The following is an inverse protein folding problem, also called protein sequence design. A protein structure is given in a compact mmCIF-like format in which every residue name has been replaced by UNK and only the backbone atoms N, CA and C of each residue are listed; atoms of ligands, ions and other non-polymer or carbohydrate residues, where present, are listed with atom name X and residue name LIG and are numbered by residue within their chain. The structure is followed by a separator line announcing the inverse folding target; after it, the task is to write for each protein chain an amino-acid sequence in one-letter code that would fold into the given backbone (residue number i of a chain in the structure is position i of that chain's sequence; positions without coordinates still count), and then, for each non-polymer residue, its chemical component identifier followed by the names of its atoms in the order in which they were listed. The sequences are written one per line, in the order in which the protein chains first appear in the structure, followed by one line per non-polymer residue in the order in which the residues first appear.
data_IF_977620474744
#
_entry.id   IF_977620474744
#
_cell.length_a   1.000
_cell.length_b   1.000
_cell.length_c   1.000
_cell.angle_alpha   90.00
_cell.angle_beta   90.00
_cell.angle_gamma   90.00
#
_symmetry.space_group_name_H-M   'P 1'
#
loop_
_entity.id
_entity.type
_entity.pdbx_description
1 polymer ?
#
# COMPACT_ATOMS: atom_id res chain seq x y z
N UNK A 1 -18.93 34.80 -1.87
CA UNK A 1 -19.93 33.89 -2.69
C UNK A 1 -19.52 33.08 -3.59
N UNK A 2 -19.28 31.96 -3.32
CA UNK A 2 -19.11 30.63 -2.50
C UNK A 2 -18.27 29.85 -3.13
N UNK A 3 -16.74 28.84 -2.60
CA UNK A 3 -16.57 27.93 -2.08
C UNK A 3 -16.54 27.24 -3.57
N UNK A 4 -14.58 26.96 -4.18
CA UNK A 4 -14.23 26.21 -5.02
C UNK A 4 -14.51 24.28 -4.54
N UNK A 5 -14.78 23.38 -5.18
CA UNK A 5 -14.92 22.22 -4.23
C UNK A 5 -13.69 21.62 -4.73
N UNK A 6 -12.48 21.99 -4.16
CA UNK A 6 -11.40 20.67 -4.38
C UNK A 6 -11.99 19.51 -4.03
N UNK A 7 -11.85 18.37 -4.99
CA UNK A 7 -12.33 17.31 -4.52
C UNK A 7 -11.27 16.22 -3.73
N UNK A 8 -11.46 16.31 -2.59
CA UNK A 8 -10.54 15.41 -1.82
C UNK A 8 -10.80 13.97 -2.05
N UNK A 9 -9.70 13.56 -3.07
CA UNK A 9 -9.80 12.11 -3.30
C UNK A 9 -9.12 11.51 -2.15
N UNK A 10 -9.89 10.99 -0.60
CA UNK A 10 -9.12 10.38 0.04
C UNK A 10 -8.12 8.91 -0.54
N UNK A 11 -6.75 9.06 -0.41
CA UNK A 11 -5.64 8.48 -1.24
C UNK A 11 -6.02 7.13 0.18
N UNK A 12 -6.90 6.38 -0.38
CA UNK A 12 -7.40 5.26 0.23
C UNK A 12 -6.14 4.00 -0.03
N UNK A 13 -5.84 4.43 -1.01
CA UNK A 13 -4.48 3.14 -1.96
C UNK A 13 -3.47 3.78 -0.88
N UNK A 14 -3.12 4.43 -0.73
CA UNK A 14 -1.46 4.77 0.20
C UNK A 14 -1.86 4.89 1.85
N UNK A 15 -3.03 5.37 2.06
CA UNK A 15 -3.24 5.50 3.32
C UNK A 15 -5.00 5.22 3.99
N UNK A 16 -5.09 3.81 4.03
CA UNK A 16 -6.19 3.28 4.33
C UNK A 16 -6.37 3.70 5.72
N UNK A 17 -7.54 5.08 5.96
CA UNK A 17 -8.09 5.28 7.45
C UNK A 17 -8.11 4.57 8.56
N UNK A 18 -7.80 3.46 8.26
CA UNK A 18 -7.58 2.03 9.43
C UNK A 18 -6.61 1.69 9.75
N UNK A 19 -5.53 1.86 8.73
CA UNK A 19 -4.04 1.60 9.68
C UNK A 19 -3.54 3.11 10.30
N UNK A 20 -3.71 3.70 9.98
CA UNK A 20 -3.23 5.12 10.53
C UNK A 20 -2.51 5.17 11.95
N UNK A 21 -2.35 4.56 12.77
CA UNK A 21 -2.03 4.41 13.64
C UNK A 21 -0.64 4.66 14.25
N UNK A 22 -0.14 5.98 13.87
CA UNK A 22 1.39 6.93 14.31
C UNK A 22 1.79 7.65 13.03
N UNK A 23 3.00 7.93 13.67
CA UNK A 23 4.07 8.47 12.76
C UNK A 23 5.09 7.97 12.04
N UNK A 24 4.36 6.64 11.84
CA UNK A 24 5.49 5.74 11.04
C UNK A 24 4.17 4.88 10.06
N UNK A 25 4.83 4.38 8.74
CA UNK A 25 4.13 3.72 7.90
C UNK A 25 4.50 2.38 8.33
N UNK A 26 3.54 1.35 8.23
CA UNK A 26 3.64 -0.27 8.35
C UNK A 26 4.97 -1.05 7.92
N UNK A 27 4.88 -0.87 6.40
CA UNK A 27 6.13 -0.61 6.09
C UNK A 27 7.22 -0.47 6.57
N UNK A 28 7.68 0.72 7.21
CA UNK A 28 9.19 1.08 7.76
C UNK A 28 9.04 0.44 9.14
N UNK A 29 7.95 0.10 9.62
CA UNK A 29 8.14 -0.21 11.20
C UNK A 29 8.03 -1.99 11.42
N UNK A 30 7.92 -2.57 9.66
CA UNK A 30 8.48 -3.87 8.92
C UNK A 30 9.37 -4.14 8.87
N UNK A 31 10.74 -2.87 8.38
CA UNK A 31 11.91 -3.23 8.06
C UNK A 31 12.38 -3.09 9.41
N UNK A 32 12.55 -1.94 10.14
CA UNK A 32 12.84 -2.02 11.66
C UNK A 32 12.58 -3.17 12.43
N UNK A 33 12.07 -3.49 12.53
CA UNK A 33 11.53 -4.81 13.48
C UNK A 33 11.70 -6.07 13.09
N UNK A 34 11.22 -6.52 11.46
CA UNK A 34 11.43 -7.58 10.90
C UNK A 34 12.55 -7.83 10.29
N UNK A 35 12.84 -6.64 9.09
CA UNK A 35 14.42 -6.97 8.74
C UNK A 35 13.70 -6.65 7.32
N UNK A 36 14.57 -6.36 6.45
CA UNK A 36 14.48 -6.13 4.86
C UNK A 36 13.42 -7.27 3.86
N UNK A 37 14.54 -8.50 4.58
CA UNK A 37 14.12 -9.44 3.42
C UNK A 37 12.61 -10.41 3.70
N UNK A 38 12.17 -10.15 4.97
CA UNK A 38 10.62 -10.50 5.73
C UNK A 38 10.12 -9.31 4.69
N UNK A 39 10.49 -8.21 5.05
CA UNK A 39 9.52 -6.97 4.68
C UNK A 39 9.38 -7.43 3.10
N UNK A 40 10.57 -7.44 2.21
CA UNK A 40 9.88 -8.14 0.91
C UNK A 40 9.26 -9.42 0.69
N UNK A 41 9.55 -9.95 1.50
CA UNK A 41 8.33 -11.64 0.99
C UNK A 41 7.28 -10.98 1.46
N UNK A 42 7.05 -9.88 2.35
CA UNK A 42 5.40 -9.44 2.95
C UNK A 42 4.86 -8.73 1.54
N UNK A 43 5.62 -7.84 1.25
CA UNK A 43 5.24 -7.13 -0.12
C UNK A 43 4.83 -8.29 -1.43
N UNK A 44 5.52 -9.52 -1.70
CA UNK A 44 5.34 -10.65 -2.71
C UNK A 44 3.93 -10.55 -2.49
N UNK A 45 3.65 -11.24 -1.23
CA UNK A 45 2.68 -11.62 -0.76
C UNK A 45 1.29 -10.59 -0.95
N UNK A 46 1.31 -9.85 -0.20
CA UNK A 46 0.60 -8.63 -0.27
C UNK A 46 -0.39 -8.53 -1.71
N UNK A 47 0.75 -8.22 -3.04
CA UNK A 47 0.75 -7.86 -4.44
C UNK A 47 0.11 -8.83 -4.78
N UNK A 48 0.23 -10.41 -4.64
CA UNK A 48 -0.23 -11.51 -5.04
C UNK A 48 -1.61 -11.80 -4.65
N UNK A 49 -1.86 -11.61 -3.19
CA UNK A 49 -3.59 -10.96 -2.29
C UNK A 49 -3.91 -10.36 -3.61
N UNK A 50 -3.78 -9.32 -3.92
CA UNK A 50 -4.72 -8.29 -4.25
C UNK A 50 -4.90 -8.77 -5.75
N UNK A 51 -4.39 -9.20 -6.68
CA UNK A 51 -3.64 -9.81 -7.84
C UNK A 51 -4.86 -10.88 -8.07
N UNK A 52 -4.93 -11.46 -6.72
CA UNK A 52 -6.12 -12.86 -6.71
C UNK A 52 -7.55 -12.20 -6.52
N UNK A 53 -7.81 -11.38 -5.77
CA UNK A 53 -9.20 -10.86 -5.45
C UNK A 53 -9.32 -9.94 -6.22
N UNK A 54 -9.20 -9.07 -7.17
CA UNK A 54 -9.49 -7.90 -7.67
C UNK A 54 -11.04 -8.35 -8.60
N UNK A 55 -11.06 -9.58 -9.04
CA UNK A 55 -12.00 -9.28 -9.93
C UNK A 55 -13.29 -9.63 -9.36
N UNK A 56 -13.27 -10.24 -8.41
CA UNK A 56 -14.41 -10.32 -7.39
C UNK A 56 -14.59 -9.54 -5.82
N UNK A 57 -13.70 -8.03 -5.83
CA UNK A 57 -13.94 -7.44 -4.92
C UNK A 57 -14.17 -5.95 -4.94
N UNK A 58 -12.60 -5.35 -5.70
CA UNK A 58 -12.19 -3.67 -5.89
C UNK A 58 -12.08 -3.38 -7.30
N UNK A 59 -11.72 -4.48 -8.25
CA UNK A 59 -11.25 -4.19 -9.66
C UNK A 59 -10.06 -3.67 -9.70
N UNK A 60 -9.66 -2.47 -10.34
CA UNK A 60 -8.96 -1.72 -10.57
C UNK A 60 -7.95 -1.13 -9.19
N UNK A 61 -8.86 -0.61 -7.81
CA UNK A 61 -7.89 -0.33 -6.99
C UNK A 61 -7.27 -1.58 -6.46
N UNK A 62 -7.53 -2.74 -6.51
CA UNK A 62 -6.63 -3.55 -5.75
C UNK A 62 -5.54 -3.73 -7.25
N UNK A 63 -5.78 -3.60 -7.94
CA UNK A 63 -5.06 -3.94 -9.35
C UNK A 63 -3.79 -2.31 -9.27
N UNK A 64 -4.01 -1.09 -8.58
CA UNK A 64 -3.45 -0.47 -8.02
C UNK A 64 -2.65 -0.34 -6.90
N UNK A 65 -3.39 -1.34 -5.76
CA UNK A 65 -2.52 -1.61 -4.79
C UNK A 65 -1.59 -2.80 -5.07
N UNK A 66 -1.52 -3.69 -6.07
CA UNK A 66 -0.78 -4.65 -6.21
C UNK A 66 0.28 -4.03 -6.71
N UNK A 67 0.24 -3.08 -7.65
CA UNK A 67 1.39 -2.20 -7.96
C UNK A 67 2.52 -1.43 -7.17
N UNK A 68 1.75 -1.43 -6.09
CA UNK A 68 1.82 -0.26 -5.06
C UNK A 68 3.13 -1.31 -3.98
N UNK A 69 2.58 -2.14 -3.81
CA UNK A 69 3.76 -3.51 -3.12
C UNK A 69 4.69 -4.00 -3.78
N UNK A 70 4.32 -3.96 -5.29
CA UNK A 70 5.99 -4.21 -6.44
C UNK A 70 6.80 -3.00 -6.19
N UNK A 71 5.97 -2.17 -6.23
CA UNK A 71 6.99 -0.66 -6.16
C UNK A 71 7.84 -0.91 -4.73
N UNK A 72 7.17 -0.82 -3.95
CA UNK A 72 7.81 -1.07 -2.42
C UNK A 72 9.18 -2.00 -2.36
N UNK A 73 8.41 -2.88 -2.97
CA UNK A 73 9.78 -4.66 -3.25
C UNK A 73 11.01 -3.92 -4.34
N UNK A 74 10.74 -3.35 -5.39
CA UNK A 74 11.50 -2.97 -5.71
C UNK A 74 12.82 -1.79 -5.52
N UNK A 75 11.87 -1.11 -4.56
CA UNK A 75 12.77 -0.18 -3.49
C UNK A 75 13.55 -0.70 -2.94
N UNK A 76 13.35 -1.69 -1.57
CA UNK A 76 14.20 -2.19 -0.73
C UNK A 76 14.82 -3.21 -1.17
N UNK A 77 15.12 -3.40 -2.98
CA UNK A 77 16.23 -4.23 -3.58
C UNK A 77 17.15 -3.87 -3.91
N UNK A 78 17.24 -2.26 -4.14
CA UNK A 78 17.70 -1.29 -4.41
C UNK A 78 18.77 -0.63 -3.39
N UNK A 79 18.38 -0.87 -1.88
CA UNK A 79 19.17 -0.34 -1.04
C UNK A 79 20.17 -0.72 -0.57
#
# INVERSE_FOLDING_TARGET
MGTGETELFSDVVNHPSHYCTGKYECIDVMVETQGIEATKSFCLCNAFKYLYRHNGKNGLEDIEKAKWYIDKYIALSQT
#
